data_IF_062216714030
#
_entry.id   IF_062216714030
#
_cell.length_a   1.000
_cell.length_b   1.000
_cell.length_c   1.000
_cell.angle_alpha   90.00
_cell.angle_beta   90.00
_cell.angle_gamma   90.00
#
_symmetry.space_group_name_H-M   'P 1'
#
loop_
_entity.id
_entity.type
_entity.pdbx_description
1 polymer ?
#
# COMPACT_ATOMS: atom_id res chain seq x y z
N UNK A 1 -10.29 -29.64 5.72
CA UNK A 1 -9.13 -29.06 4.76
C UNK A 1 -9.39 -27.93 3.98
N UNK A 2 -10.72 -27.91 3.52
CA UNK A 2 -11.47 -26.77 2.76
C UNK A 2 -11.32 -25.55 3.14
N UNK A 3 -11.73 -25.79 4.14
CA UNK A 3 -11.98 -24.14 5.22
C UNK A 3 -10.32 -23.57 5.35
N UNK A 4 -9.70 -24.98 5.97
CA UNK A 4 -8.06 -24.53 5.50
C UNK A 4 -7.62 -23.55 4.87
N UNK A 5 -7.86 -24.26 3.57
CA UNK A 5 -6.91 -23.95 2.26
C UNK A 5 -8.07 -22.47 1.64
N UNK A 6 -9.03 -22.31 2.25
CA UNK A 6 -9.73 -21.05 1.70
C UNK A 6 -9.23 -20.12 2.55
N UNK A 7 -9.09 -20.05 4.13
CA UNK A 7 -8.80 -19.83 4.98
C UNK A 7 -7.56 -18.62 4.51
N UNK A 8 -6.49 -19.71 4.34
CA UNK A 8 -5.11 -19.74 3.62
C UNK A 8 -4.67 -18.71 2.87
N UNK A 9 -5.60 -18.97 1.53
CA UNK A 9 -5.54 -18.60 0.14
C UNK A 9 -6.00 -16.55 0.74
N UNK A 10 -7.06 -16.69 1.43
CA UNK A 10 -7.24 -15.32 1.66
C UNK A 10 -6.46 -14.68 2.63
N UNK A 11 -5.73 -15.18 3.28
CA UNK A 11 -4.60 -14.28 4.03
C UNK A 11 -2.93 -14.41 3.32
N UNK A 12 -3.16 -15.45 2.39
CA UNK A 12 -1.77 -14.74 1.54
C UNK A 12 -2.39 -13.84 0.09
N UNK A 13 -3.43 -13.34 -0.14
CA UNK A 13 -3.66 -12.51 -0.89
C UNK A 13 -4.20 -11.10 -0.41
N UNK A 14 -4.23 -11.26 0.90
CA UNK A 14 -4.41 -10.17 1.72
C UNK A 14 -2.85 -9.11 1.61
N UNK A 15 -2.26 -10.39 2.21
CA UNK A 15 -0.92 -10.21 2.49
C UNK A 15 0.17 -9.60 0.71
N UNK A 16 -0.72 -10.80 0.07
CA UNK A 16 -0.07 -10.30 -1.72
C UNK A 16 0.05 -8.60 -1.68
N UNK A 17 -1.78 -8.39 -1.13
CA UNK A 17 -2.36 -6.86 -1.75
C UNK A 17 -1.23 -5.62 -0.79
N UNK A 18 -1.69 -6.33 0.18
CA UNK A 18 -0.51 -5.32 1.12
C UNK A 18 1.17 -4.89 1.09
N UNK A 19 1.88 -6.15 0.20
CA UNK A 19 2.99 -5.99 0.10
C UNK A 19 3.08 -4.92 -1.43
N UNK A 20 1.61 -4.77 -2.11
CA UNK A 20 1.91 -3.92 -3.26
C UNK A 20 1.54 -2.42 -2.52
N UNK A 21 0.56 -2.25 -1.45
CA UNK A 21 0.51 -1.00 -1.10
C UNK A 21 1.73 -0.30 -0.71
N UNK A 22 2.42 -1.27 0.33
CA UNK A 22 3.85 -1.21 1.09
C UNK A 22 4.68 -0.32 -0.20
N UNK A 23 4.68 -0.99 -1.49
CA UNK A 23 5.78 -0.26 -2.16
C UNK A 23 5.12 1.33 -2.80
N UNK A 24 3.99 1.33 -3.12
CA UNK A 24 3.43 2.93 -3.17
C UNK A 24 3.96 3.19 -1.81
N UNK A 25 3.67 3.02 -0.33
CA UNK A 25 4.09 3.44 0.75
C UNK A 25 5.11 3.70 0.84
N UNK A 26 6.64 3.30 0.62
CA UNK A 26 7.67 3.44 0.85
C UNK A 26 8.20 4.18 -0.19
N UNK A 27 7.83 4.71 -1.75
CA UNK A 27 8.41 5.31 -2.71
C UNK A 27 7.90 7.01 -2.22
N UNK A 28 6.57 6.74 -1.71
CA UNK A 28 5.55 7.78 -1.54
C UNK A 28 6.17 8.58 -0.42
N UNK A 29 7.01 7.96 0.61
CA UNK A 29 7.49 8.64 1.45
C UNK A 29 9.58 8.79 1.07
N UNK A 30 9.65 7.83 0.37
CA UNK A 30 10.86 8.29 0.29
C UNK A 30 10.94 9.89 -0.83
N UNK A 31 10.14 10.33 -1.02
CA UNK A 31 10.02 11.40 -2.29
C UNK A 31 9.03 12.57 -1.82
N UNK A 32 9.00 12.16 -0.15
CA UNK A 32 8.67 13.43 0.61
C UNK A 32 7.11 13.34 0.47
N UNK A 33 6.16 13.07 -0.23
CA UNK A 33 5.03 12.65 -0.56
C UNK A 33 4.44 12.95 0.76
N UNK A 34 3.09 13.23 0.94
CA UNK A 34 2.21 13.47 2.05
C UNK A 34 1.50 12.02 2.36
N UNK A 35 1.26 11.15 2.63
CA UNK A 35 0.89 9.95 2.97
C UNK A 35 0.06 9.97 4.12
N UNK A 36 -1.39 10.37 3.92
CA UNK A 36 -2.20 9.80 5.63
C UNK A 36 -2.63 8.88 5.81
N UNK A 37 -2.80 8.12 4.93
CA UNK A 37 -3.90 6.57 5.42
C UNK A 37 -2.78 5.41 5.15
N UNK A 38 -2.82 4.18 5.40
CA UNK A 38 -2.13 2.82 5.26
C UNK A 38 -2.83 1.78 5.88
N UNK A 39 -3.97 1.18 5.39
CA UNK A 39 -5.07 0.31 6.34
C UNK A 39 -5.10 -0.86 5.40
N UNK A 40 -5.12 -1.94 5.96
CA UNK A 40 -5.85 -3.12 5.11
C UNK A 40 -7.51 -2.93 5.35
N UNK A 41 -8.02 -3.05 4.37
CA UNK A 41 -9.40 -3.45 4.40
C UNK A 41 -10.42 -2.25 4.31
N UNK A 42 -11.30 -2.18 3.80
CA UNK A 42 -12.58 -0.75 3.81
C UNK A 42 -13.27 -0.76 5.32
N UNK A 43 -14.18 0.13 4.83
CA UNK A 43 -15.43 0.45 5.58
C UNK A 43 -14.64 1.25 6.97
N UNK A 44 -15.50 0.77 8.12
CA UNK A 44 -15.35 1.32 9.65
C UNK A 44 -13.79 0.80 10.08
N UNK A 45 -13.34 1.30 10.96
CA UNK A 45 -11.79 0.93 11.42
C UNK A 45 -12.28 0.06 12.66
N UNK A 46 -11.66 -0.92 13.01
CA UNK A 46 -11.20 -1.78 13.31
C UNK A 46 -10.46 -2.03 14.88
N UNK A 47 -9.18 -1.11 14.43
CA UNK A 47 -7.83 -0.68 15.09
C UNK A 47 -7.46 0.28 14.36
N UNK A 48 -6.28 1.26 14.33
CA UNK A 48 -5.62 2.18 13.93
C UNK A 48 -5.01 2.89 15.03
N UNK A 49 -3.42 3.29 14.38
CA UNK A 49 -2.38 3.94 15.21
C UNK A 49 -1.93 4.79 14.64
N UNK A 50 -1.66 6.13 15.15
CA UNK A 50 -1.03 7.36 14.26
C UNK A 50 0.47 7.48 14.53
N UNK A 51 1.16 6.95 13.31
CA UNK A 51 2.51 7.15 13.22
C UNK A 51 3.04 8.25 12.58
N UNK A 52 3.18 9.75 12.77
CA UNK A 52 3.80 10.92 12.46
C UNK A 52 2.43 11.52 11.83
N UNK A 53 2.39 11.66 10.39
CA UNK A 53 1.61 12.25 9.55
C UNK A 53 0.40 10.66 9.18
N UNK A 54 1.05 9.51 9.16
CA UNK A 54 0.11 8.71 8.42
C UNK A 54 -0.75 7.85 9.61
N UNK A 55 -1.53 7.42 9.33
CA UNK A 55 -2.76 6.27 10.06
C UNK A 55 -2.72 5.16 9.73
N UNK A 56 -2.02 4.17 10.63
CA UNK A 56 -2.14 2.45 9.99
C UNK A 56 -3.26 2.10 10.74
N UNK A 57 -4.03 0.72 9.78
CA UNK A 57 -5.18 0.58 10.52
C UNK A 57 -5.67 -1.11 10.01
N UNK A 58 -6.67 -1.30 10.66
CA UNK A 58 -7.31 -2.22 9.85
C UNK A 58 -8.94 -1.97 9.64
N UNK A 59 -9.44 -2.25 8.72
CA UNK A 59 -11.02 -1.84 8.76
C UNK A 59 -11.79 -3.20 8.46
N UNK A 60 -12.80 -3.31 9.01
CA UNK A 60 -13.99 -4.25 8.79
C UNK A 60 -14.02 -5.18 7.95
N UNK A 61 -14.38 -4.55 6.51
CA UNK A 61 -14.15 -5.55 5.09
C UNK A 61 -12.93 -5.55 4.42
N UNK A 62 -12.09 -7.22 4.80
CA UNK A 62 -11.04 -7.37 4.45
C UNK A 62 -11.16 -7.74 2.67
N UNK A 63 -11.53 -6.64 2.32
CA UNK A 63 -11.42 -7.08 0.69
C UNK A 63 -10.22 -6.70 -0.06
N UNK A 64 -10.00 -6.26 0.51
CA UNK A 64 -8.41 -5.21 -0.04
C UNK A 64 -7.55 -4.29 1.14
N UNK A 65 -6.83 -3.49 0.66
CA UNK A 65 -6.39 -2.59 1.08
C UNK A 65 -5.72 -1.48 0.71
N UNK A 66 -5.12 -0.35 1.06
CA UNK A 66 -5.04 0.90 0.34
C UNK A 66 -3.90 1.92 1.19
N UNK A 67 -3.50 2.73 0.47
CA UNK A 67 -2.86 3.87 1.07
C UNK A 67 -2.89 4.80 -0.04
N UNK A 68 -3.14 5.84 0.99
CA UNK A 68 -3.62 7.33 0.58
C UNK A 68 -3.07 8.27 0.75
N UNK A 69 -2.53 8.62 -0.32
CA UNK A 69 -1.39 9.69 -0.59
C UNK A 69 -2.41 11.17 -1.43
N UNK A 70 -1.88 12.03 -0.45
CA UNK A 70 -2.57 13.24 -0.71
C UNK A 70 -2.17 13.73 -2.46
N UNK A 71 -3.07 14.54 -3.32
CA UNK A 71 -3.16 14.83 -3.97
C UNK A 71 -3.02 14.26 -5.52
N UNK A 72 -3.29 13.20 -5.00
CA UNK A 72 -3.32 11.96 -5.80
C UNK A 72 -4.83 12.10 -6.82
N UNK A 73 -5.78 12.70 -6.05
CA UNK A 73 -7.58 13.06 -6.77
C UNK A 73 -7.61 14.69 -6.92
N UNK A 74 -7.98 14.94 -8.40
CA UNK A 74 -7.84 16.18 -8.67
C UNK A 74 -8.24 17.29 -7.68
N UNK A 75 -9.61 16.34 -6.56
CA UNK A 75 -9.86 17.37 -6.09
C UNK A 75 -9.80 17.80 -4.80
N UNK A 76 -8.27 16.95 -4.24
CA UNK A 76 -7.75 17.22 -3.24
C UNK A 76 -7.36 18.18 -2.66
N UNK A 77 -8.11 18.18 -1.38
CA UNK A 77 -7.78 19.71 -0.71
C UNK A 77 -6.69 19.59 0.65
N UNK A 78 -5.23 20.48 0.09
CA UNK A 78 -4.05 19.86 1.20
C UNK A 78 -4.18 21.18 2.09
N UNK A 79 -3.61 21.01 3.44
CA UNK A 79 -3.17 21.85 4.03
C UNK A 79 -2.47 22.51 3.86
N UNK A 80 -2.55 24.13 4.08
CA UNK A 80 -1.75 25.48 3.09
C UNK A 80 -0.09 24.91 3.87
N UNK A 81 0.74 25.00 2.66
CA UNK A 81 2.11 25.16 2.80
C UNK A 81 2.29 23.11 2.79
N UNK A 82 1.48 22.72 2.61
CA UNK A 82 1.71 21.30 2.26
C UNK A 82 1.77 20.67 1.02
N UNK A 83 1.16 22.07 -0.24
CA UNK A 83 0.79 21.71 -1.55
C UNK A 83 2.05 21.17 -2.12
N UNK A 84 3.36 21.42 -1.71
CA UNK A 84 4.82 20.60 -2.34
C UNK A 84 5.05 19.59 -1.90
N UNK A 85 4.09 18.99 -1.26
CA UNK A 85 4.14 17.33 -0.73
C UNK A 85 2.87 16.63 -1.81
N UNK A 86 2.20 16.98 -2.04
CA UNK A 86 1.13 16.49 -3.03
C UNK A 86 1.76 15.74 -4.23
N UNK A 87 0.68 14.69 -4.56
CA UNK A 87 1.44 13.79 -5.39
C UNK A 87 1.80 14.39 -7.15
N UNK A 88 0.52 15.46 -7.00
CA UNK A 88 0.52 16.29 -8.52
C UNK A 88 1.39 16.71 -8.51
N UNK A 89 2.32 17.74 -7.70
CA UNK A 89 3.44 17.93 -7.63
C UNK A 89 4.57 17.82 -8.33
N UNK A 90 4.56 16.20 -7.97
CA UNK A 90 6.22 15.58 -8.14
C UNK A 90 6.57 15.30 -9.74
N UNK A 91 7.63 15.22 -9.72
CA UNK A 91 8.06 14.91 -11.26
C UNK A 91 7.86 13.71 -11.81
N UNK A 92 7.37 13.83 -13.19
CA UNK A 92 7.05 12.27 -14.09
C UNK A 92 7.64 10.88 -13.64
N UNK A 93 8.92 11.88 -13.30
CA UNK A 93 9.68 10.43 -13.59
C UNK A 93 9.11 10.03 -11.61
N UNK A 94 9.13 10.65 -10.68
CA UNK A 94 8.56 9.94 -9.63
C UNK A 94 7.60 9.88 -9.49
N UNK A 95 6.65 10.11 -10.00
CA UNK A 95 5.20 9.89 -10.32
C UNK A 95 5.08 8.36 -10.54
N UNK A 96 5.97 8.00 -12.21
CA UNK A 96 5.99 6.91 -11.91
C UNK A 96 6.76 5.62 -11.33
N UNK A 97 8.00 5.96 -10.42
CA UNK A 97 8.56 4.79 -9.83
C UNK A 97 7.61 5.09 -8.31
N UNK A 98 6.36 5.73 -8.23
CA UNK A 98 5.55 5.58 -7.17
C UNK A 98 4.36 4.51 -7.38
N UNK A 99 3.78 4.76 -8.62
CA UNK A 99 2.78 3.76 -9.34
C UNK A 99 3.44 2.37 -9.68
N UNK A 100 4.70 2.31 -10.08
CA UNK A 100 4.88 1.17 -10.22
C UNK A 100 5.20 0.41 -9.09
N UNK A 101 5.75 1.03 -7.70
CA UNK A 101 6.63 0.31 -6.77
C UNK A 101 5.89 -1.34 -6.55
N UNK A 102 4.67 -0.77 -6.05
CA UNK A 102 3.48 -1.84 -5.62
C UNK A 102 4.05 -2.71 -6.38
N UNK A 103 3.60 -2.92 -7.75
CA UNK A 103 4.06 -4.47 -8.83
C UNK A 103 5.36 -4.82 -8.73
N UNK A 104 6.39 -3.70 -8.84
CA UNK A 104 7.98 -4.05 -8.47
C UNK A 104 7.91 -5.49 -7.62
N UNK A 105 7.52 -4.33 -6.40
CA UNK A 105 7.28 -5.45 -4.88
C UNK A 105 6.46 -6.60 -5.29
N UNK A 106 5.60 -6.63 -5.59
CA UNK A 106 4.88 -7.96 -6.14
C UNK A 106 5.99 -9.15 -7.16
N UNK A 107 6.35 -8.91 -8.27
CA UNK A 107 7.45 -9.12 -9.05
C UNK A 107 8.41 -9.41 -8.07
N UNK A 108 9.39 -9.00 -7.15
CA UNK A 108 10.28 -9.58 -5.56
C UNK A 108 9.47 -10.37 -5.17
N UNK A 109 8.02 -10.36 -4.87
CA UNK A 109 7.02 -11.43 -3.99
C UNK A 109 7.35 -12.58 -5.03
N UNK A 110 6.70 -12.70 -5.71
CA UNK A 110 6.55 -13.64 -7.10
C UNK A 110 8.29 -14.60 -6.97
N UNK A 111 8.79 -13.71 -7.61
CA UNK A 111 10.02 -14.60 -7.68
C UNK A 111 10.85 -15.31 -6.69
N UNK A 112 10.68 -14.51 -5.49
CA UNK A 112 11.02 -15.62 -3.78
C UNK A 112 10.55 -16.54 -3.58
N UNK A 113 8.79 -16.63 -4.13
CA UNK A 113 8.16 -17.75 -3.88
C UNK A 113 8.31 -18.87 -4.77
N UNK A 114 8.63 -18.25 -6.19
CA UNK A 114 9.08 -19.31 -7.06
C UNK A 114 10.10 -19.66 -6.91
N UNK A 115 11.38 -19.05 -6.12
CA UNK A 115 12.47 -19.65 -6.11
C UNK A 115 12.48 -20.59 -4.74
N UNK A 116 11.53 -20.15 -3.79
CA UNK A 116 11.59 -21.34 -2.60
C UNK A 116 10.59 -22.67 -3.31
N UNK A 117 10.05 -22.51 -3.96
CA UNK A 117 9.07 -23.66 -4.77
C UNK A 117 10.43 -24.25 -5.04
N UNK A 118 10.92 -23.64 -6.28
CA UNK A 118 11.90 -24.69 -7.09
C UNK A 118 13.00 -25.19 -6.13
N UNK A 119 13.50 -24.76 -4.73
CA UNK A 119 14.93 -25.31 -3.88
C UNK A 119 13.56 -25.80 -3.15
N UNK A 120 12.35 -26.17 -2.71
CA UNK A 120 11.88 -27.66 -2.37
C UNK A 120 11.47 -27.44 -1.18
N UNK A 121 11.52 -25.64 -0.76
CA UNK A 121 11.06 -25.29 0.59
C UNK A 121 9.11 -25.16 0.65
#
# INVERSE_FOLDING_TARGET
MQLLGIVAFIVALLFSVMVHEFGHFIMAKHFGMKVTEFFLGFGKKIWSTQRGETEFGIKTIPAGGYCRIEGMVPNDVMDPGEEDRAFYRASGGRKLIVLGAGSFLHFVLGFVLLLALFMGV
#
